data_IF_899770022365
#
_entry.id   IF_899770022365
#
_cell.length_a   1.000
_cell.length_b   1.000
_cell.length_c   1.000
_cell.angle_alpha   90.00
_cell.angle_beta   90.00
_cell.angle_gamma   90.00
#
_symmetry.space_group_name_H-M   'P 1'
#
loop_
_entity.id
_entity.type
_entity.pdbx_description
1 polymer ?
#
# COMPACT_ATOMS: atom_id res chain seq x y z
N UNK A 1 2.42 10.76 -12.87
CA UNK A 1 3.00 9.26 -13.25
C UNK A 1 4.80 9.56 -12.63
N UNK A 2 4.51 7.92 -11.98
CA UNK A 2 6.19 7.74 -11.65
C UNK A 2 6.86 7.78 -13.22
N UNK A 3 7.84 8.37 -13.61
CA UNK A 3 8.44 8.80 -14.84
C UNK A 3 9.30 7.77 -14.71
N UNK A 4 9.46 6.99 -13.80
CA UNK A 4 10.53 6.02 -14.05
C UNK A 4 10.35 4.60 -13.66
N UNK A 5 9.02 4.31 -13.88
CA UNK A 5 8.60 2.81 -13.80
C UNK A 5 7.83 2.64 -14.73
N UNK A 6 7.52 1.50 -15.39
CA UNK A 6 7.14 0.80 -16.50
C UNK A 6 5.48 0.41 -15.75
N UNK A 7 4.43 0.75 -16.16
CA UNK A 7 3.10 0.38 -16.24
C UNK A 7 2.82 -0.65 -16.32
N UNK A 8 3.46 -1.04 -17.45
CA UNK A 8 3.50 -2.85 -18.25
C UNK A 8 3.36 -3.67 -16.84
N UNK A 9 4.04 -3.36 -15.56
CA UNK A 9 4.33 -4.42 -15.02
C UNK A 9 3.08 -3.89 -13.42
N UNK A 10 2.28 -3.26 -13.64
CA UNK A 10 1.41 -2.95 -12.95
C UNK A 10 -0.10 -3.41 -12.76
N UNK A 11 -0.68 -3.49 -11.78
CA UNK A 11 -2.23 -4.10 -11.71
C UNK A 11 -3.07 -2.71 -11.24
N UNK A 12 -3.78 -2.52 -12.12
CA UNK A 12 -4.64 -1.62 -11.83
C UNK A 12 -6.09 -1.67 -11.76
N UNK A 13 -6.77 -1.27 -11.17
CA UNK A 13 -8.64 -1.19 -11.13
C UNK A 13 -8.83 -0.75 -12.39
N UNK A 14 -10.29 -1.26 -12.78
CA UNK A 14 -11.15 -0.77 -14.29
C UNK A 14 -11.09 0.75 -14.34
N UNK A 15 -10.87 1.38 -14.11
CA UNK A 15 -10.44 2.67 -13.76
C UNK A 15 -9.42 3.42 -14.51
N UNK A 16 -8.61 2.55 -14.51
CA UNK A 16 -7.03 2.91 -15.07
C UNK A 16 -7.22 2.02 -16.63
N UNK A 17 -7.71 1.63 -17.13
CA UNK A 17 -7.60 0.75 -18.74
C UNK A 17 -7.44 2.07 -19.69
N UNK A 18 -6.09 2.10 -20.48
CA UNK A 18 -5.48 3.06 -20.95
C UNK A 18 -4.45 3.52 -20.77
N UNK A 19 -3.91 2.97 -19.19
CA UNK A 19 -2.31 3.46 -18.88
C UNK A 19 -1.18 2.73 -18.76
N UNK A 20 -1.67 1.99 -19.76
CA UNK A 20 -0.65 0.42 -20.02
C UNK A 20 -0.61 -0.66 -18.89
N UNK A 21 -1.56 -0.54 -17.76
CA UNK A 21 -1.42 -1.35 -17.22
C UNK A 21 -2.41 -2.81 -17.19
N UNK A 22 -2.01 -4.01 -16.37
CA UNK A 22 -2.51 -5.00 -16.20
C UNK A 22 -3.95 -4.78 -15.24
N UNK A 23 -5.27 -4.68 -16.21
CA UNK A 23 -6.33 -4.57 -15.65
C UNK A 23 -7.76 -5.47 -16.01
N UNK A 24 -8.41 -5.55 -14.91
CA UNK A 24 -9.68 -6.47 -15.44
C UNK A 24 -10.20 -6.01 -16.92
N UNK A 25 -10.51 -7.17 -17.60
CA UNK A 25 -11.17 -7.28 -19.00
C UNK A 25 -12.66 -6.60 -18.56
N UNK A 26 -12.89 -5.04 -19.13
CA UNK A 26 -14.06 -4.87 -19.23
C UNK A 26 -15.05 -5.35 -20.41
N UNK A 27 -16.65 -5.81 -19.92
CA UNK A 27 -17.30 -5.96 -20.51
C UNK A 27 -17.95 -5.44 -21.68
N UNK A 28 -17.34 -5.87 -23.33
CA UNK A 28 -17.51 -5.20 -24.10
C UNK A 28 -18.82 -4.95 -24.81
N UNK A 29 -19.05 -3.80 -25.68
CA UNK A 29 -20.56 -3.43 -25.67
C UNK A 29 -20.82 -4.94 -26.96
N UNK A 30 -22.50 -5.41 -26.99
CA UNK A 30 -22.99 -5.98 -27.74
C UNK A 30 -22.59 -7.54 -27.47
N UNK A 31 -21.23 -7.83 -26.48
CA UNK A 31 -21.00 -9.40 -26.10
C UNK A 31 -20.71 -9.80 -24.97
N UNK A 32 -21.19 -10.87 -24.91
CA UNK A 32 -20.50 -11.21 -23.43
C UNK A 32 -19.21 -11.55 -23.05
N UNK A 33 -18.90 -11.71 -21.89
CA UNK A 33 -16.97 -12.28 -21.51
C UNK A 33 -16.93 -13.51 -21.72
N UNK A 34 -16.13 -13.81 -22.78
CA UNK A 34 -15.82 -15.17 -23.03
C UNK A 34 -15.47 -15.85 -21.62
N UNK A 35 -15.23 -17.50 -21.24
CA UNK A 35 -14.71 -17.92 -20.17
C UNK A 35 -13.40 -17.35 -19.72
N UNK A 36 -12.23 -17.68 -20.95
CA UNK A 36 -11.47 -17.16 -20.55
C UNK A 36 -11.12 -15.51 -20.07
N UNK A 37 -12.20 -15.19 -20.47
CA UNK A 37 -12.13 -13.05 -20.02
C UNK A 37 -12.20 -13.52 -18.65
N UNK A 38 -13.52 -14.07 -17.94
CA UNK A 38 -13.55 -14.25 -17.21
C UNK A 38 -12.76 -14.87 -15.80
N UNK A 39 -11.96 -15.92 -16.73
CA UNK A 39 -11.07 -16.67 -15.53
C UNK A 39 -9.84 -15.70 -15.23
N UNK A 40 -9.32 -14.67 -16.46
CA UNK A 40 -8.32 -13.80 -16.54
C UNK A 40 -8.94 -12.75 -15.40
N UNK A 41 -10.35 -12.70 -15.55
CA UNK A 41 -10.66 -11.07 -14.30
C UNK A 41 -10.83 -11.89 -13.19
N UNK A 42 -11.03 -13.33 -12.68
CA UNK A 42 -11.10 -13.88 -11.32
C UNK A 42 -9.59 -13.45 -10.84
N UNK A 43 -8.44 -14.31 -11.85
CA UNK A 43 -7.13 -14.14 -11.22
C UNK A 43 -6.87 -12.76 -10.87
N UNK A 44 -6.87 -12.06 -11.43
CA UNK A 44 -6.91 -10.81 -10.82
C UNK A 44 -7.91 -9.90 -10.09
N UNK A 45 -9.27 -10.00 -10.04
CA UNK A 45 -10.10 -10.05 -8.75
C UNK A 45 -9.50 -10.47 -7.52
N UNK A 46 -8.91 -11.55 -7.36
CA UNK A 46 -8.33 -12.59 -6.26
C UNK A 46 -7.32 -11.76 -5.52
N UNK A 47 -6.53 -11.72 -6.32
CA UNK A 47 -5.08 -10.13 -5.83
C UNK A 47 -5.80 -9.23 -5.67
N UNK A 48 -6.39 -8.28 -5.90
CA UNK A 48 -7.24 -7.26 -6.06
C UNK A 48 -7.94 -7.42 -4.52
N UNK A 49 -8.63 -8.19 -3.87
CA UNK A 49 -9.47 -8.60 -3.13
C UNK A 49 -8.74 -8.73 -1.78
N UNK A 50 -7.54 -9.81 -1.72
CA UNK A 50 -6.24 -9.62 -1.00
C UNK A 50 -5.85 -8.32 -0.53
N UNK A 51 -5.68 -7.67 -1.07
CA UNK A 51 -4.76 -6.05 -1.48
C UNK A 51 -5.53 -5.69 -0.89
N UNK A 52 -6.96 -4.58 -0.75
CA UNK A 52 -7.99 -4.26 -0.32
C UNK A 52 -8.31 -5.04 0.67
N UNK A 53 -8.44 -6.08 1.56
CA UNK A 53 -8.70 -6.68 2.43
C UNK A 53 -7.51 -6.52 3.66
N UNK A 54 -6.35 -6.64 3.13
CA UNK A 54 -4.85 -5.56 3.43
C UNK A 54 -5.10 -4.29 4.11
N UNK A 55 -5.60 -3.55 2.96
CA UNK A 55 -5.60 -1.89 2.90
C UNK A 55 -6.56 -1.90 4.64
N UNK A 56 -7.75 -2.31 4.58
CA UNK A 56 -9.08 -2.40 4.91
C UNK A 56 -8.42 -2.44 6.49
N UNK A 57 -7.99 -3.96 6.65
CA UNK A 57 -7.52 -3.84 7.89
C UNK A 57 -6.13 -2.96 8.30
N UNK A 58 -5.20 -2.52 7.64
CA UNK A 58 -4.61 -1.49 7.58
C UNK A 58 -4.91 -0.27 8.14
N UNK A 59 -6.33 0.02 8.03
CA UNK A 59 -6.68 1.62 7.79
C UNK A 59 -7.98 1.20 9.31
N UNK A 60 -7.50 0.13 10.20
CA UNK A 60 -8.24 -0.05 11.27
C UNK A 60 -7.22 -0.26 12.09
N UNK A 61 -5.83 -0.37 11.94
CA UNK A 61 -4.85 -0.63 12.99
C UNK A 61 -4.57 0.92 14.17
N UNK A 62 -4.89 0.77 15.33
CA UNK A 62 -4.55 1.83 15.87
C UNK A 62 -3.45 2.60 16.35
N UNK A 63 -2.75 1.89 15.58
CA UNK A 63 -1.33 2.28 15.64
C UNK A 63 -0.73 3.44 14.56
N UNK A 64 -1.55 3.48 13.57
CA UNK A 64 -1.58 3.94 12.16
C UNK A 64 -2.59 5.50 12.43
N UNK A 65 -3.83 5.03 13.55
CA UNK A 65 -4.74 6.01 13.38
C UNK A 65 -5.08 6.74 14.51
N UNK A 66 -4.31 6.58 15.68
CA UNK A 66 -3.99 7.17 17.17
C UNK A 66 -2.20 7.26 16.90
N UNK A 67 -2.46 8.56 16.28
CA UNK A 67 -0.65 8.44 15.98
C UNK A 67 -0.10 8.24 17.77
N UNK A 68 0.79 7.16 17.96
CA UNK A 68 2.11 6.77 18.65
C UNK A 68 2.98 7.99 17.71
N UNK A 69 2.59 8.87 17.23
CA UNK A 69 4.14 9.86 17.17
C UNK A 69 4.40 11.23 18.05
N UNK A 70 4.98 11.43 19.02
CA UNK A 70 5.32 11.95 19.84
C UNK A 70 5.13 13.49 19.15
N UNK A 71 4.58 14.30 19.85
CA UNK A 71 4.35 15.58 19.40
C UNK A 71 5.44 16.55 18.79
N UNK A 72 5.96 16.37 17.69
CA UNK A 72 7.39 16.87 17.11
C UNK A 72 8.46 17.88 17.28
N UNK A 73 7.55 18.97 18.02
CA UNK A 73 8.24 19.67 19.28
C UNK A 73 8.80 18.99 20.59
N UNK A 74 8.19 17.51 20.67
CA UNK A 74 9.06 16.92 21.69
C UNK A 74 10.38 16.17 21.36
N UNK A 75 10.49 15.93 19.67
CA UNK A 75 11.24 15.09 19.26
C UNK A 75 12.51 15.12 19.77
N UNK A 76 13.25 16.33 19.46
CA UNK A 76 14.36 17.22 20.53
C UNK A 76 14.90 16.51 21.72
N UNK A 77 13.72 16.49 22.45
CA UNK A 77 13.97 16.46 23.68
C UNK A 77 14.03 15.07 23.69
N UNK A 78 13.68 14.36 23.39
CA UNK A 78 13.08 12.81 22.93
C UNK A 78 14.96 11.92 22.97
N UNK A 79 15.50 12.54 21.25
CA UNK A 79 16.55 12.24 20.68
C UNK A 79 17.76 12.63 22.07
N UNK A 80 17.86 13.83 22.63
CA UNK A 80 18.53 13.98 23.54
C UNK A 80 18.75 13.50 24.60
N UNK A 81 18.02 12.77 25.45
CA UNK A 81 17.39 11.75 26.55
C UNK A 81 18.28 10.57 26.08
N UNK A 82 17.91 10.14 24.89
CA UNK A 82 17.74 8.70 24.49
C UNK A 82 19.66 8.76 24.44
N UNK A 83 20.13 10.02 23.67
CA UNK A 83 22.03 9.84 23.80
C UNK A 83 22.15 10.35 24.96
N UNK A 84 21.70 11.11 25.98
CA UNK A 84 22.37 11.09 27.04
C UNK A 84 22.25 9.78 27.70
N UNK A 85 20.98 8.68 27.36
CA UNK A 85 21.12 7.02 28.72
C UNK A 85 21.72 6.30 28.08
N UNK A 86 22.31 6.65 26.55
CA UNK A 86 23.46 5.76 25.64
C UNK A 86 24.47 6.23 26.61
N UNK A 87 25.14 7.35 26.82
CA UNK A 87 26.39 7.53 27.15
C UNK A 87 26.21 7.26 28.57
N UNK A 88 25.59 7.81 29.52
CA UNK A 88 25.52 6.86 30.62
C UNK A 88 25.67 5.42 30.91
N UNK A 89 25.27 4.56 29.92
CA UNK A 89 25.56 3.63 29.70
C UNK A 89 26.84 2.81 29.62
N UNK A 90 27.41 3.23 28.52
CA UNK A 90 28.67 3.40 28.12
C UNK A 90 29.74 3.39 29.75
N UNK A 91 29.21 4.36 30.26
CA UNK A 91 30.18 5.27 31.51
C UNK A 91 29.55 4.18 32.25
N UNK A 92 28.78 3.26 32.35
CA UNK A 92 28.48 2.65 33.83
C UNK A 92 29.27 1.06 33.56
N UNK A 93 29.39 0.58 32.71
CA UNK A 93 30.27 -0.99 31.82
C UNK A 93 31.58 -0.61 32.05
#
# INVERSE_FOLDING_TARGET
VIDTLDSGNWMGDKGYVGNGMITPIKKPAHRELLDWEKEFNTAVNKICYLIEQTIANFKTWRILHTDYRRPLATFTTTIAAVVALHFYKISCE
#
